data_IF_977818414029
#
_entry.id   IF_977818414029
#
_cell.length_a   1.000
_cell.length_b   1.000
_cell.length_c   1.000
_cell.angle_alpha   90.00
_cell.angle_beta   90.00
_cell.angle_gamma   90.00
#
_symmetry.space_group_name_H-M   'P 1'
#
loop_
_entity.id
_entity.type
_entity.pdbx_description
1 polymer ?
#
# COMPACT_ATOMS: atom_id res chain seq x y z
N UNK A 1 10.64 11.70 -3.67
CA UNK A 1 9.75 11.63 -3.15
C UNK A 1 8.24 12.53 -3.80
N UNK A 2 7.36 12.25 -4.46
CA UNK A 2 6.41 12.87 -4.90
C UNK A 2 5.58 13.91 -3.99
N UNK A 3 5.34 15.10 -4.21
CA UNK A 3 4.37 15.77 -3.22
C UNK A 3 3.19 16.32 -3.64
N UNK A 4 1.63 15.78 -2.66
CA UNK A 4 0.27 16.11 -3.19
C UNK A 4 -0.04 17.11 -3.48
N UNK A 5 -0.57 17.26 -4.31
CA UNK A 5 -1.08 18.57 -5.58
C UNK A 5 0.12 19.03 -6.30
N UNK A 6 1.15 18.34 -6.29
CA UNK A 6 2.49 19.09 -7.09
C UNK A 6 2.24 18.44 -8.65
N UNK A 7 2.37 18.90 -9.67
CA UNK A 7 2.07 18.83 -11.08
C UNK A 7 3.53 18.69 -11.56
N UNK A 8 3.51 16.95 -12.22
CA UNK A 8 4.54 16.43 -12.89
C UNK A 8 3.90 15.93 -14.37
N UNK A 9 5.24 16.28 -15.11
CA UNK A 9 5.45 16.29 -16.69
C UNK A 9 6.01 14.60 -16.62
N UNK A 10 4.32 13.91 -17.19
CA UNK A 10 4.43 12.54 -18.00
C UNK A 10 5.72 11.66 -18.26
N UNK A 11 5.99 12.91 -19.43
CA UNK A 11 7.39 12.35 -20.08
C UNK A 11 8.70 11.98 -18.78
N UNK A 12 8.86 13.24 -18.17
CA UNK A 12 10.16 13.37 -17.62
C UNK A 12 10.07 12.04 -16.11
N UNK A 13 8.36 12.03 -15.85
CA UNK A 13 8.47 10.77 -14.92
C UNK A 13 9.05 9.55 -15.62
N UNK A 14 8.62 9.26 -16.89
CA UNK A 14 9.04 7.75 -17.73
C UNK A 14 10.27 8.20 -17.41
N UNK A 15 11.07 9.02 -17.71
CA UNK A 15 12.41 9.33 -18.15
C UNK A 15 13.08 9.17 -16.76
N UNK A 16 12.62 9.68 -15.56
CA UNK A 16 13.17 9.31 -14.39
C UNK A 16 13.31 7.88 -13.92
N UNK A 17 11.84 7.43 -14.07
CA UNK A 17 11.69 5.93 -13.02
C UNK A 17 11.19 5.23 -14.12
N UNK A 18 11.89 5.08 -15.41
CA UNK A 18 10.66 4.08 -16.55
C UNK A 18 9.75 3.93 -16.74
N UNK A 19 9.37 2.41 -16.98
CA UNK A 19 7.91 1.75 -17.25
C UNK A 19 6.94 2.24 -18.59
N UNK A 20 6.00 1.70 -18.75
CA UNK A 20 4.99 2.02 -20.18
C UNK A 20 4.83 3.85 -20.28
N UNK A 21 5.35 4.25 -21.12
CA UNK A 21 4.54 5.33 -21.29
C UNK A 21 3.38 5.62 -21.96
N UNK A 22 2.65 4.65 -22.13
CA UNK A 22 1.66 4.78 -22.34
C UNK A 22 0.93 4.05 -22.01
N UNK A 23 -0.45 4.26 -21.97
CA UNK A 23 -1.48 3.83 -20.50
C UNK A 23 -1.82 3.88 -19.43
N UNK A 24 -3.08 3.34 -18.57
CA UNK A 24 -3.25 4.43 -17.23
C UNK A 24 -1.65 3.61 -16.28
N UNK A 25 -1.57 2.51 -16.60
CA UNK A 25 -0.45 1.67 -15.16
C UNK A 25 0.84 1.56 -16.30
N UNK A 26 1.96 2.62 -14.93
CA UNK A 26 3.29 2.18 -15.56
C UNK A 26 3.76 1.02 -14.51
N UNK A 27 4.63 0.35 -14.31
CA UNK A 27 5.40 -0.69 -13.48
C UNK A 27 7.01 -0.29 -13.66
N UNK A 28 7.60 1.01 -13.54
CA UNK A 28 8.93 1.27 -13.60
C UNK A 28 9.35 0.31 -13.03
N UNK A 29 10.56 -0.97 -13.60
CA UNK A 29 11.95 -1.50 -12.73
C UNK A 29 12.66 -1.30 -11.88
N UNK A 30 12.78 0.45 -12.08
CA UNK A 30 13.94 1.01 -11.35
C UNK A 30 13.26 2.04 -10.05
N UNK A 31 11.90 2.00 -10.32
CA UNK A 31 11.11 2.84 -9.16
C UNK A 31 10.51 1.54 -8.07
N UNK A 32 10.11 1.98 -6.49
CA UNK A 32 9.91 0.58 -5.75
C UNK A 32 8.73 1.25 -6.10
N UNK A 33 7.37 0.98 -6.63
CA UNK A 33 6.36 1.71 -6.71
C UNK A 33 5.29 1.14 -8.32
N UNK A 34 4.06 1.40 -8.24
CA UNK A 34 3.19 1.23 -9.78
C UNK A 34 2.56 2.65 -9.88
N UNK A 35 2.77 3.39 -11.03
CA UNK A 35 2.53 4.45 -11.33
C UNK A 35 0.93 4.60 -12.09
N UNK A 36 0.12 5.19 -11.49
CA UNK A 36 -1.34 5.14 -12.01
C UNK A 36 -1.71 6.91 -12.34
N UNK A 37 -2.30 6.75 -13.60
CA UNK A 37 -2.70 7.86 -14.52
C UNK A 37 -3.60 7.72 -14.76
N UNK A 38 -4.80 8.69 -14.18
CA UNK A 38 -6.10 8.70 -14.65
C UNK A 38 -6.94 10.22 -15.00
N UNK A 39 -7.98 9.75 -15.98
CA UNK A 39 -8.46 11.33 -16.87
C UNK A 39 -9.29 10.82 -18.10
N UNK A 40 -9.36 11.88 -18.21
CA UNK A 40 -10.63 12.24 -19.48
C UNK A 40 -10.35 10.84 -20.80
N UNK A 41 -9.01 10.59 -21.27
CA UNK A 41 -9.14 10.26 -22.24
C UNK A 41 -9.10 8.30 -21.76
N UNK A 42 -9.61 8.40 -20.65
CA UNK A 42 -10.11 6.89 -20.42
C UNK A 42 -11.19 6.49 -20.88
N UNK A 43 -12.31 7.69 -20.69
CA UNK A 43 -13.98 7.59 -20.91
C UNK A 43 -14.21 6.91 -22.14
N UNK A 44 -13.45 7.24 -23.51
CA UNK A 44 -13.62 6.84 -24.62
C UNK A 44 -13.63 5.33 -24.62
N UNK A 45 -12.81 4.67 -23.70
CA UNK A 45 -12.71 2.80 -23.82
C UNK A 45 -13.55 2.35 -22.98
N UNK A 46 -14.59 3.05 -22.51
CA UNK A 46 -15.63 2.61 -21.12
C UNK A 46 -14.87 3.14 -20.05
N UNK A 47 -13.96 3.42 -19.17
CA UNK A 47 -13.12 3.65 -18.04
C UNK A 47 -14.12 4.74 -17.21
N UNK A 48 -14.48 4.40 -15.74
CA UNK A 48 -15.31 4.96 -15.04
C UNK A 48 -14.40 5.30 -13.88
N UNK A 49 -13.14 5.77 -14.05
CA UNK A 49 -12.31 6.53 -12.71
C UNK A 49 -12.91 7.49 -11.89
N UNK A 50 -13.33 7.34 -10.40
CA UNK A 50 -14.34 8.16 -9.47
C UNK A 50 -13.62 8.19 -8.54
N UNK A 51 -13.98 8.90 -7.61
CA UNK A 51 -13.93 9.12 -6.02
C UNK A 51 -15.55 8.48 -6.02
N UNK A 52 -15.66 7.20 -4.60
CA UNK A 52 -16.95 6.59 -4.04
C UNK A 52 -16.89 6.36 -2.72
N UNK A 53 -16.89 7.74 -1.93
CA UNK A 53 -17.14 8.21 -0.62
C UNK A 53 -15.18 8.63 -0.38
N UNK A 54 -14.90 7.39 0.31
CA UNK A 54 -13.47 7.42 0.78
C UNK A 54 -12.34 6.26 -0.11
N UNK A 55 -13.16 5.76 -1.23
CA UNK A 55 -12.19 4.58 -2.07
C UNK A 55 -11.95 5.68 -3.56
N UNK A 56 -11.05 5.64 -3.90
CA UNK A 56 -10.79 6.07 -5.59
C UNK A 56 -11.27 4.37 -6.23
N UNK A 57 -12.24 4.48 -7.29
CA UNK A 57 -12.21 3.04 -8.00
C UNK A 57 -11.85 3.58 -9.20
N UNK A 58 -10.95 2.82 -9.46
CA UNK A 58 -9.73 2.57 -10.66
C UNK A 58 -9.87 1.52 -11.85
N UNK A 59 -10.80 1.79 -13.01
CA UNK A 59 -10.49 1.06 -14.29
C UNK A 59 -9.16 0.07 -14.36
N UNK A 60 -9.24 -1.06 -14.72
CA UNK A 60 -8.38 -1.94 -15.10
C UNK A 60 -7.94 -1.76 -16.54
N UNK A 61 -6.46 -2.12 -17.06
CA UNK A 61 -6.08 -2.12 -18.46
C UNK A 61 -6.40 -3.44 -18.90
N UNK A 62 -7.21 -3.11 -20.50
CA UNK A 62 -7.25 -3.92 -21.63
C UNK A 62 -8.56 -3.43 -22.24
N UNK A 63 -8.73 -3.54 -24.02
CA UNK A 63 -9.43 -2.36 -24.30
C UNK A 63 -10.13 -3.26 -24.86
N UNK A 64 -9.96 -4.41 -25.15
CA UNK A 64 -10.84 -5.85 -25.95
C UNK A 64 -10.52 -7.05 -25.71
N UNK A 65 -11.95 -7.85 -25.54
CA UNK A 65 -12.21 -9.09 -24.36
C UNK A 65 -12.38 -8.39 -22.70
N UNK A 66 -12.29 -9.75 -22.10
CA UNK A 66 -12.46 -9.69 -20.84
C UNK A 66 -11.12 -9.63 -20.42
N UNK A 67 -10.80 -8.66 -19.66
CA UNK A 67 -9.42 -7.46 -18.05
C UNK A 67 -9.21 -9.39 -17.56
N UNK A 68 -8.06 -9.15 -17.63
CA UNK A 68 -7.23 -10.32 -16.85
C UNK A 68 -6.39 -9.35 -16.09
N UNK A 69 -6.38 -10.64 -14.57
CA UNK A 69 -4.68 -10.23 -13.86
C UNK A 69 -3.58 -10.88 -14.19
N UNK A 70 -3.60 -9.76 -15.40
CA UNK A 70 -1.61 -9.60 -16.16
C UNK A 70 -1.34 -8.05 -15.81
N UNK A 71 0.25 -7.99 -16.44
CA UNK A 71 0.48 -6.84 -16.42
C UNK A 71 0.56 -5.96 -15.72
N UNK A 72 -0.05 -5.10 -15.82
CA UNK A 72 -0.73 -3.72 -15.17
C UNK A 72 -1.69 -3.98 -13.82
N UNK A 73 -2.96 -5.11 -14.40
CA UNK A 73 -3.67 -5.38 -13.89
C UNK A 73 -3.51 -6.06 -12.49
N UNK A 74 -2.58 -7.07 -12.61
CA UNK A 74 -1.37 -8.11 -11.79
C UNK A 74 -0.55 -7.12 -10.99
N UNK A 75 -0.50 -6.04 -11.22
CA UNK A 75 0.75 -5.21 -10.89
C UNK A 75 -0.21 -4.44 -9.08
N UNK A 76 -1.15 -3.69 -9.82
CA UNK A 76 -2.28 -3.62 -8.93
C UNK A 76 -2.46 -4.14 -7.79
N UNK A 77 -3.55 -5.64 -8.36
CA UNK A 77 -3.65 -6.80 -7.46
C UNK A 77 -2.73 -7.38 -6.48
N UNK A 78 -1.29 -7.10 -6.58
CA UNK A 78 0.10 -7.76 -5.82
C UNK A 78 0.99 -6.95 -5.50
N UNK A 79 0.23 -5.52 -5.79
CA UNK A 79 1.40 -4.63 -5.38
C UNK A 79 1.81 -4.74 -3.35
N UNK A 80 0.74 -4.85 -2.98
CA UNK A 80 1.13 -5.23 -1.27
C UNK A 80 2.31 -6.25 -1.58
N UNK A 81 1.71 -7.25 -2.06
CA UNK A 81 2.75 -8.50 -2.13
C UNK A 81 4.34 -8.20 -2.52
N UNK A 82 4.36 -7.32 -3.99
CA UNK A 82 5.05 -6.98 -4.61
C UNK A 82 5.90 -5.81 -3.72
N UNK A 83 5.48 -5.12 -2.48
CA UNK A 83 5.71 -4.23 -1.42
C UNK A 83 5.94 -2.76 -1.95
N UNK A 84 5.09 -2.86 -3.50
CA UNK A 84 5.32 -1.24 -4.34
C UNK A 84 4.01 -0.66 -3.86
N UNK A 85 4.76 0.51 -3.74
CA UNK A 85 3.36 1.85 -3.35
C UNK A 85 2.53 2.00 -4.72
N UNK A 86 1.46 2.33 -4.37
CA UNK A 86 0.46 2.61 -5.53
C UNK A 86 0.34 4.48 -5.66
N UNK A 87 1.04 4.57 -6.67
CA UNK A 87 1.20 5.91 -6.88
C UNK A 87 -0.05 6.91 -8.03
N UNK A 88 -0.26 7.48 -7.46
CA UNK A 88 -2.13 8.12 -8.35
C UNK A 88 -1.68 9.94 -9.02
N UNK A 89 -2.20 9.59 -10.11
CA UNK A 89 -1.97 11.17 -10.91
C UNK A 89 -2.86 11.20 -11.55
N UNK A 90 -3.47 12.77 -11.37
CA UNK A 90 -4.73 12.72 -12.19
C UNK A 90 -3.80 13.77 -13.86
N UNK A 91 -4.58 12.85 -14.77
CA UNK A 91 -4.28 13.92 -16.18
C UNK A 91 -4.51 14.92 -15.69
N UNK A 92 -3.90 16.47 -16.52
CA UNK A 92 -4.14 17.83 -16.36
C UNK A 92 -3.84 18.61 -17.78
N UNK A 93 -4.47 19.22 -18.35
CA UNK A 93 -3.22 20.19 -19.24
C UNK A 93 -2.13 20.41 -19.18
N UNK A 94 -1.92 21.09 -18.09
CA UNK A 94 -0.40 21.26 -17.68
C UNK A 94 0.29 19.82 -17.19
N UNK A 95 -0.25 18.82 -17.14
CA UNK A 95 0.79 18.08 -16.68
C UNK A 95 -0.22 16.42 -15.89
N UNK A 96 0.90 16.14 -14.99
CA UNK A 96 -0.30 14.68 -13.83
C UNK A 96 0.39 15.34 -12.69
N UNK A 97 -1.06 15.89 -12.09
CA UNK A 97 -0.82 16.17 -10.72
C UNK A 97 -0.89 14.96 -9.88
N UNK A 98 -0.12 14.74 -8.71
CA UNK A 98 0.14 13.69 -8.30
C UNK A 98 -0.65 14.24 -6.88
N UNK A 99 -1.77 12.68 -6.78
CA UNK A 99 -2.79 12.60 -5.87
C UNK A 99 -2.43 12.01 -4.40
N UNK A 100 -1.80 11.33 -4.41
CA UNK A 100 -1.06 10.58 -3.45
C UNK A 100 -0.85 9.28 -3.60
N UNK A 101 -0.34 8.48 -2.39
CA UNK A 101 -0.08 6.77 -2.64
C UNK A 101 -1.46 6.06 -1.69
N UNK A 102 -1.87 4.89 -2.50
CA UNK A 102 -2.49 4.30 -2.67
C UNK A 102 -2.60 2.96 -2.21
N UNK A 103 -3.29 2.16 -1.71
CA UNK A 103 -3.25 0.65 -1.14
C UNK A 103 -4.45 -0.03 -2.27
N UNK A 104 -4.33 -1.22 -3.15
CA UNK A 104 -5.90 -1.92 -3.38
C UNK A 104 -6.02 -2.59 -2.14
N UNK A 105 -7.56 -1.92 -1.99
CA UNK A 105 -8.25 -2.53 -1.00
C UNK A 105 -9.23 -3.76 -1.32
N UNK A 106 -9.35 -4.14 -2.91
CA UNK A 106 -9.42 -5.08 -3.68
C UNK A 106 -10.32 -4.51 -4.34
N UNK A 107 -11.09 -5.43 -5.58
CA UNK A 107 -11.61 -5.40 -6.58
C UNK A 107 -13.24 -5.89 -6.79
N UNK A 108 -14.22 -5.48 -7.89
CA UNK A 108 -15.05 -5.93 -8.66
C UNK A 108 -14.73 -6.25 -10.21
N UNK A 109 -15.60 -7.52 -10.15
CA UNK A 109 -15.82 -7.59 -11.59
C UNK A 109 -16.78 -6.88 -12.32
N UNK A 110 -16.87 -6.00 -13.77
CA UNK A 110 -18.34 -5.56 -14.31
C UNK A 110 -18.14 -5.89 -15.50
N UNK A 111 -19.91 -5.98 -15.79
CA UNK A 111 -19.69 -6.08 -17.23
C UNK A 111 -19.84 -4.57 -18.00
N UNK A 112 -19.48 -4.47 -19.26
CA UNK A 112 -19.45 -3.28 -19.56
C UNK A 112 -18.95 -3.65 -20.81
N UNK A 113 -18.68 -2.83 -21.96
CA UNK A 113 -18.33 -2.62 -23.30
C UNK A 113 -16.96 -2.49 -23.48
N UNK A 114 -16.24 -3.32 -24.47
CA UNK A 114 -15.37 -3.02 -25.46
C UNK A 114 -14.79 -1.97 -26.07
N UNK A 115 -13.64 -1.87 -26.72
CA UNK A 115 -13.36 -0.77 -27.86
C UNK A 115 -14.40 -0.79 -28.87
N UNK A 116 -14.81 -2.19 -29.07
CA UNK A 116 -16.04 -2.40 -30.37
C UNK A 116 -16.90 -2.70 -30.43
N UNK A 117 -17.79 -2.15 -28.98
CA UNK A 117 -18.99 -2.72 -28.45
C UNK A 117 -19.31 -4.51 -28.02
N UNK A 118 -18.23 -4.82 -27.91
CA UNK A 118 -18.59 -6.09 -27.61
C UNK A 118 -18.65 -6.44 -26.11
N UNK A 119 -19.64 -6.74 -24.83
CA UNK A 119 -19.61 -7.07 -23.94
C UNK A 119 -18.77 -7.86 -23.38
N UNK A 120 -17.87 -7.26 -22.23
CA UNK A 120 -16.72 -7.92 -21.73
C UNK A 120 -16.84 -7.99 -19.96
N UNK A 121 -15.90 -8.36 -19.21
CA UNK A 121 -15.87 -8.28 -17.86
C UNK A 121 -14.42 -7.03 -17.98
N UNK A 122 -14.75 -6.40 -16.95
CA UNK A 122 -14.12 -5.48 -16.52
C UNK A 122 -13.72 -5.37 -15.29
N UNK A 123 -12.41 -5.20 -14.75
CA UNK A 123 -11.93 -5.19 -13.37
C UNK A 123 -11.71 -3.87 -13.14
N UNK A 124 -12.48 -3.29 -11.94
CA UNK A 124 -12.75 -2.49 -11.42
C UNK A 124 -12.02 -2.51 -10.13
N UNK A 125 -10.59 -1.71 -9.63
CA UNK A 125 -10.31 -1.67 -8.37
C UNK A 125 -10.24 -0.74 -7.49
N UNK A 126 -10.41 -1.20 -6.23
CA UNK A 126 -11.02 -0.32 -4.54
C UNK A 126 -9.63 0.53 -3.88
N UNK A 127 -9.37 1.12 -4.88
CA UNK A 127 -8.08 1.97 -4.13
C UNK A 127 -8.19 2.57 -3.02
N UNK A 128 -7.35 2.80 -1.72
CA UNK A 128 -7.74 3.41 -0.19
C UNK A 128 -6.70 4.25 0.00
N UNK A 129 -6.52 5.26 0.42
CA UNK A 129 -5.53 6.04 0.14
C UNK A 129 -4.43 5.83 1.66
N UNK A 130 -3.33 5.62 1.18
CA UNK A 130 -2.43 6.02 2.48
C UNK A 130 -2.02 7.14 3.13
N UNK A 131 -2.46 7.77 3.71
CA UNK A 131 -2.02 8.44 4.85
C UNK A 131 -2.75 9.67 4.71
N UNK A 132 -4.29 10.27 4.41
CA UNK A 132 -5.32 10.56 4.82
C UNK A 132 -6.53 10.60 5.50
N UNK A 133 -6.03 9.43 6.46
CA UNK A 133 -7.13 10.00 7.84
C UNK A 133 -6.64 8.81 8.72
N UNK A 134 -6.15 9.40 9.45
CA UNK A 134 -5.89 8.66 11.16
C UNK A 134 -5.03 7.84 10.80
N UNK A 135 -3.67 7.80 11.27
CA UNK A 135 -2.45 7.52 12.50
C UNK A 135 -3.30 7.10 13.82
N UNK A 136 -5.01 6.09 13.86
CA UNK A 136 -5.49 5.51 14.76
C UNK A 136 -4.37 4.88 15.64
N UNK A 137 -3.52 5.30 16.50
CA UNK A 137 -2.63 4.48 17.16
C UNK A 137 -3.06 2.92 17.29
N UNK A 138 -3.05 1.96 16.68
CA UNK A 138 -3.05 0.45 16.42
C UNK A 138 -2.76 0.03 17.87
N UNK A 139 -3.54 0.41 19.30
CA UNK A 139 -3.29 0.21 20.66
C UNK A 139 -3.70 -1.33 20.38
N UNK A 140 -2.64 -2.16 20.95
CA UNK A 140 -2.92 -3.54 21.26
C UNK A 140 -4.26 -4.11 22.09
N UNK A 141 -5.28 -4.57 21.83
CA UNK A 141 -6.55 -5.04 22.97
C UNK A 141 -5.46 -5.62 24.27
N UNK A 142 -5.60 -5.26 25.33
CA UNK A 142 -5.43 -5.36 26.79
C UNK A 142 -5.80 -6.74 26.78
N UNK A 143 -5.01 -7.87 27.50
CA UNK A 143 -5.10 -9.12 27.80
C UNK A 143 -5.35 -10.19 26.43
N UNK A 144 -5.14 -9.30 25.15
CA UNK A 144 -4.89 -10.41 24.70
C UNK A 144 -3.35 -11.06 24.03
N UNK A 145 -2.70 -12.41 24.24
CA UNK A 145 -1.72 -13.03 24.08
C UNK A 145 -0.77 -12.41 22.77
N UNK A 146 0.21 -12.27 23.17
CA UNK A 146 1.29 -12.42 21.62
C UNK A 146 1.02 -12.79 20.48
N UNK A 147 0.62 -14.22 20.97
CA UNK A 147 0.71 -15.04 19.79
C UNK A 147 -0.57 -15.34 18.97
N UNK A 148 -1.86 -14.68 19.34
CA UNK A 148 -2.89 -14.49 18.99
C UNK A 148 -2.96 -13.71 17.96
N UNK A 149 -2.22 -11.78 18.44
CA UNK A 149 -2.20 -10.65 17.88
C UNK A 149 -0.89 -11.39 16.82
N UNK A 150 -0.15 -12.11 16.67
CA UNK A 150 0.28 -12.89 15.40
C UNK A 150 -0.22 -13.82 14.90
N UNK A 151 -1.09 -14.30 15.13
CA UNK A 151 -2.06 -15.36 14.35
C UNK A 151 -2.95 -14.24 13.81
N UNK A 152 -3.84 -13.15 13.97
CA UNK A 152 -4.97 -11.95 13.54
C UNK A 152 -4.06 -11.57 12.49
N UNK A 153 -2.74 -11.09 12.75
CA UNK A 153 -1.79 -9.96 12.15
C UNK A 153 -1.36 -10.98 10.55
N UNK A 154 -1.06 -12.44 10.92
CA UNK A 154 -0.86 -13.11 9.76
C UNK A 154 -1.67 -13.24 8.77
N UNK A 155 -3.00 -13.72 9.21
CA UNK A 155 -4.30 -13.97 8.40
C UNK A 155 -4.99 -12.46 7.85
N UNK A 156 -4.46 -11.45 8.33
CA UNK A 156 -4.51 -9.66 7.85
C UNK A 156 -4.06 -9.57 7.04
N UNK A 157 -2.24 -10.11 6.59
CA UNK A 157 -1.57 -9.83 5.69
C UNK A 157 -1.87 -10.56 4.56
N UNK A 158 -2.77 -12.17 4.38
CA UNK A 158 -3.01 -13.11 3.54
C UNK A 158 -3.40 -11.79 1.93
N UNK A 159 -3.25 -12.57 1.25
CA UNK A 159 -3.58 -11.79 -0.05
C UNK A 159 -5.32 -12.19 -0.11
N UNK A 160 -5.32 -10.11 -0.45
CA UNK A 160 -7.43 -10.73 -0.94
C UNK A 160 -7.46 -11.33 -1.75
N UNK A 161 -8.22 -12.38 -1.81
CA UNK A 161 -8.58 -13.55 -2.61
C UNK A 161 -9.99 -12.88 -3.46
N UNK A 162 -10.57 -12.37 -2.77
CA UNK A 162 -12.36 -12.47 -3.40
C UNK A 162 -12.53 -11.04 -3.87
N UNK A 163 -13.47 -10.92 -5.09
CA UNK A 163 -13.51 -9.46 -5.06
C UNK A 163 -14.68 -9.05 -3.86
N UNK A 164 -14.38 -7.69 -3.63
CA UNK A 164 -15.63 -7.26 -2.49
C UNK A 164 -16.77 -6.67 -3.27
N UNK A 165 -17.69 -7.10 -2.32
CA UNK A 165 -19.09 -6.70 -3.01
C UNK A 165 -19.09 -5.60 -1.59
N UNK A 166 -18.72 -4.27 -1.36
CA UNK A 166 -18.79 -3.48 -0.81
C UNK A 166 -18.11 -3.51 0.55
N UNK A 167 -17.81 -2.09 1.07
CA UNK A 167 -16.82 -1.59 2.05
C UNK A 167 -15.53 -1.90 2.42
N UNK A 168 -14.51 -1.93 1.15
CA UNK A 168 -13.28 -2.34 1.05
C UNK A 168 -12.34 -1.56 1.76
N UNK A 169 -12.22 0.16 1.94
CA UNK A 169 -11.61 0.68 3.15
C UNK A 169 -11.85 -0.13 4.93
N UNK A 170 -13.26 -0.35 4.97
CA UNK A 170 -13.17 -0.65 6.57
C UNK A 170 -12.67 -1.69 6.40
N UNK A 171 -12.34 -2.83 5.27
CA UNK A 171 -11.70 -4.45 5.42
C UNK A 171 -10.53 -4.06 5.42
N UNK A 172 -9.74 -2.85 4.61
CA UNK A 172 -8.25 -2.87 4.61
C UNK A 172 -7.62 -2.25 5.63
N UNK A 173 -8.55 -0.92 6.47
CA UNK A 173 -8.20 -0.91 7.88
C UNK A 173 -8.23 -1.27 8.79
N UNK A 174 -9.12 -2.95 8.69
CA UNK A 174 -8.79 -3.41 9.73
C UNK A 174 -7.85 -4.37 9.65
N UNK A 175 -7.33 -5.01 8.38
CA UNK A 175 -6.07 -5.40 8.15
C UNK A 175 -4.82 -5.05 8.48
N UNK A 176 -4.95 -3.98 8.17
CA UNK A 176 -3.89 -3.20 8.36
C UNK A 176 -3.74 -3.08 9.88
N UNK A 177 -4.60 -2.48 11.02
CA UNK A 177 -4.92 -2.38 12.46
C UNK A 177 -4.42 -3.64 12.89
N UNK A 178 -4.88 -4.41 12.67
CA UNK A 178 -4.65 -6.19 13.11
C UNK A 178 -2.95 -6.06 13.15
N UNK A 179 -2.23 -6.26 11.32
CA UNK A 179 -0.89 -6.05 11.96
C UNK A 179 -0.30 -4.97 12.67
N UNK A 180 -1.02 -3.91 12.50
CA UNK A 180 -0.10 -2.42 13.32
C UNK A 180 0.03 -3.15 15.02
N UNK A 181 -1.72 -3.57 15.53
CA UNK A 181 -1.47 -3.88 16.63
C UNK A 181 -0.56 -5.06 17.22
N UNK A 182 -0.28 -6.25 16.32
CA UNK A 182 0.81 -7.16 16.77
C UNK A 182 2.05 -6.54 16.99
N UNK A 183 2.40 -5.45 15.65
CA UNK A 183 3.71 -5.43 15.78
C UNK A 183 3.89 -4.51 16.76
N UNK A 184 2.91 -2.93 17.28
CA UNK A 184 3.15 -2.80 18.42
C UNK A 184 3.48 -3.47 19.67
N UNK A 185 2.48 -4.79 19.98
CA UNK A 185 2.95 -5.48 21.22
C UNK A 185 4.15 -6.07 21.09
N UNK A 186 4.43 -6.42 20.01
CA UNK A 186 6.19 -6.95 19.64
C UNK A 186 7.16 -6.22 20.05
N UNK A 187 6.97 -5.14 19.89
CA UNK A 187 8.11 -4.17 20.32
C UNK A 187 8.29 -4.03 21.82
N UNK A 188 7.22 -4.33 22.65
CA UNK A 188 7.36 -4.24 23.67
C UNK A 188 7.95 -2.65 24.40
N UNK A 189 7.35 -1.96 24.27
CA UNK A 189 7.25 -0.37 24.75
C UNK A 189 8.54 0.25 23.96
N UNK A 190 9.67 -0.86 23.06
CA UNK A 190 10.89 -0.01 22.79
C UNK A 190 10.74 -0.67 21.30
N UNK A 191 11.41 1.09 20.70
CA UNK A 191 11.85 0.94 19.05
C UNK A 191 12.43 -0.09 18.60
N UNK A 192 12.01 -1.21 17.33
CA UNK A 192 12.69 -2.23 17.00
C UNK A 192 13.33 -1.30 16.08
N UNK A 193 13.97 -0.30 15.80
CA UNK A 193 15.66 0.13 14.97
C UNK A 193 16.18 0.72 15.86
N UNK A 194 16.20 1.21 17.01
CA UNK A 194 17.59 1.78 17.91
C UNK A 194 17.10 1.06 19.10
N UNK A 195 16.55 0.18 19.43
CA UNK A 195 15.97 -0.42 20.84
C UNK A 195 15.66 0.75 22.18
N UNK A 196 15.46 1.58 21.99
CA UNK A 196 15.17 2.88 22.92
C UNK A 196 14.00 2.68 23.01
N UNK A 197 13.55 3.08 24.66
CA UNK A 197 11.84 3.40 24.68
C UNK A 197 11.01 4.05 23.97
N UNK A 198 9.92 4.23 23.87
CA UNK A 198 8.91 4.95 23.37
C UNK A 198 9.38 6.24 23.92
N UNK A 199 9.29 7.60 22.96
CA UNK A 199 10.12 8.46 23.66
C UNK A 199 8.62 9.19 24.32
N UNK A 200 7.56 9.20 24.22
CA UNK A 200 6.73 9.36 25.17
C UNK A 200 5.24 8.13 24.93
N UNK A 201 4.38 9.03 26.07
CA UNK A 201 3.26 7.95 25.90
C UNK A 201 2.11 9.15 25.89
N UNK A 202 0.57 7.88 25.10
CA UNK A 202 -0.62 9.10 24.25
C UNK A 202 -1.00 9.17 25.68
N UNK A 203 -2.46 9.88 25.40
CA UNK A 203 -3.04 10.24 26.36
C UNK A 203 -3.78 9.54 27.22
N UNK A 204 -4.19 8.38 26.57
CA UNK A 204 -4.75 7.03 27.44
C UNK A 204 -3.50 6.21 28.55
N UNK A 205 -2.05 6.55 28.39
CA UNK A 205 -0.77 6.29 28.94
C UNK A 205 -0.62 4.72 28.28
N UNK A 206 -0.97 4.60 27.04
CA UNK A 206 0.01 3.94 25.66
C UNK A 206 1.23 4.46 25.84
N UNK A 207 2.58 3.66 25.07
CA UNK A 207 3.74 4.01 24.43
C UNK A 207 3.44 4.87 23.14
N UNK A 208 4.28 5.53 23.15
CA UNK A 208 3.86 6.20 21.45
C UNK A 208 5.41 5.47 20.28
N UNK A 209 5.10 4.47 19.46
CA UNK A 209 5.58 4.04 18.73
C UNK A 209 4.51 4.02 17.09
N UNK A 210 5.20 4.11 16.32
CA UNK A 210 4.50 4.50 14.77
C UNK A 210 5.27 3.18 14.25
N UNK A 211 4.60 2.51 13.27
CA UNK A 211 4.16 1.15 12.15
C UNK A 211 5.44 2.03 10.95
N UNK A 212 6.28 1.04 10.35
CA UNK A 212 6.87 1.46 9.10
C UNK A 212 7.60 0.14 8.60
N UNK A 213 6.82 0.26 7.11
CA UNK A 213 7.06 -0.45 6.34
C UNK A 213 8.45 -0.77 5.95
N UNK A 214 9.21 -1.88 6.09
CA UNK A 214 11.02 -1.51 6.26
C UNK A 214 10.82 -2.37 4.68
N UNK A 215 10.29 -3.07 4.17
CA UNK A 215 10.62 -3.81 2.68
C UNK A 215 9.50 -3.26 1.59
N UNK A 216 10.20 -3.37 0.54
CA UNK A 216 9.27 -2.16 -0.49
C UNK A 216 9.27 -3.98 -1.60
N UNK A 217 9.38 -5.23 -1.57
CA UNK A 217 9.11 -6.54 -1.73
C UNK A 217 9.53 -8.10 -0.94
N UNK A 218 8.38 -8.40 -1.38
CA UNK A 218 8.48 -9.95 -1.13
C UNK A 218 7.56 -10.91 -0.70
N UNK A 219 7.63 -12.30 -1.33
CA UNK A 219 6.81 -13.23 -1.57
C UNK A 219 5.01 -13.54 -0.47
N UNK A 220 5.41 -12.71 0.63
CA UNK A 220 4.28 -12.95 1.65
C UNK A 220 3.55 -11.48 2.04
N UNK A 221 3.59 -10.60 0.77
CA UNK A 221 2.97 -9.49 1.71
C UNK A 221 3.73 -8.31 1.97
N UNK A 222 3.96 -6.95 1.61
CA UNK A 222 4.28 -6.15 2.40
C UNK A 222 3.73 -5.66 4.01
N UNK A 223 2.27 -6.05 4.19
CA UNK A 223 1.43 -5.68 5.47
C UNK A 223 2.05 -7.36 5.90
N UNK A 224 2.76 -7.52 6.29
CA UNK A 224 3.17 -8.84 6.65
C UNK A 224 3.62 -8.25 7.71
N UNK A 225 3.70 -9.37 9.16
CA UNK A 225 4.54 -8.44 10.29
C UNK A 225 6.35 -8.59 10.08
N UNK A 226 6.52 -9.20 9.10
CA UNK A 226 8.01 -9.51 9.07
C UNK A 226 8.07 -8.60 8.21
N UNK A 227 7.56 -7.60 8.02
CA UNK A 227 7.89 -6.30 6.97
C UNK A 227 7.64 -5.28 8.05
N UNK A 228 6.71 -5.35 9.31
CA UNK A 228 6.58 -4.34 9.40
C UNK A 228 7.14 -3.84 11.10
N UNK A 229 7.84 -2.83 11.20
CA UNK A 229 8.55 -2.54 12.56
C UNK A 229 7.67 -0.98 12.98
N UNK A 230 7.62 -1.41 14.71
CA UNK A 230 7.03 -0.54 15.64
C UNK A 230 8.19 0.55 15.71
N UNK A 231 8.29 1.88 15.19
CA UNK A 231 9.79 2.40 15.38
C UNK A 231 9.09 3.88 16.08
N UNK A 232 10.33 4.56 16.82
CA UNK A 232 10.07 6.20 17.19
C UNK A 232 10.16 6.60 16.07
N UNK A 233 9.57 8.01 16.74
CA UNK A 233 9.32 9.13 15.02
C UNK A 233 10.58 9.66 14.33
N UNK A 234 11.38 9.31 15.61
CA UNK A 234 13.11 9.66 14.80
C UNK A 234 13.90 8.95 14.26
N UNK A 235 13.65 7.24 14.24
CA UNK A 235 13.70 6.29 13.70
C UNK A 235 13.04 6.35 12.05
N UNK A 236 11.40 6.37 12.07
CA UNK A 236 11.09 6.58 11.19
C UNK A 236 11.39 7.56 10.29
N UNK A 237 11.39 8.89 10.57
CA UNK A 237 11.66 10.10 9.81
C UNK A 237 13.44 9.61 9.07
N UNK A 238 14.30 8.81 9.85
CA UNK A 238 15.40 8.19 9.24
C UNK A 238 15.08 7.58 8.74
N UNK A 239 14.69 6.50 8.43
CA UNK A 239 14.36 5.96 7.51
C UNK A 239 13.67 6.40 6.05
N UNK A 240 12.92 7.54 6.30
CA UNK A 240 11.99 8.16 5.22
C UNK A 240 13.53 8.97 4.39
N UNK A 241 14.45 9.53 5.44
CA UNK A 241 14.79 11.11 5.03
C UNK A 241 16.72 10.85 5.10
N UNK A 242 16.82 10.33 5.91
CA UNK A 242 18.36 9.98 6.55
C UNK A 242 19.09 9.60 4.96
N UNK A 243 20.60 9.87 5.07
CA UNK A 243 21.51 9.60 4.20
C UNK A 243 21.65 8.40 4.79
N UNK A 244 21.63 7.26 5.44
CA UNK A 244 21.70 6.31 5.75
C UNK A 244 20.75 5.14 5.95
N UNK A 245 19.60 5.39 5.47
CA UNK A 245 18.08 5.13 5.47
C UNK A 245 18.80 3.55 4.69
N UNK A 246 19.46 3.40 3.74
CA UNK A 246 19.48 1.80 3.13
C UNK A 246 20.46 0.83 4.29
N UNK A 247 21.56 1.65 5.44
CA UNK A 247 21.69 0.95 6.26
C UNK A 247 20.98 0.42 7.42
N UNK A 248 19.87 1.45 7.83
CA UNK A 248 18.75 1.50 8.48
C UNK A 248 17.85 0.33 8.26
N UNK A 249 17.48 0.49 6.87
CA UNK A 249 16.73 -0.70 6.73
C UNK A 249 17.21 -1.96 6.59
N UNK A 250 18.11 -1.98 6.27
CA UNK A 250 19.61 -3.28 6.10
C UNK A 250 19.69 -4.14 7.80
N UNK A 251 19.65 -3.23 8.39
CA UNK A 251 19.92 -3.88 10.08
C UNK A 251 18.61 -4.11 10.70
N UNK A 252 17.26 -3.66 10.40
CA UNK A 252 16.06 -3.74 10.85
C UNK A 252 15.43 -5.20 10.41
N UNK A 253 15.46 -4.94 8.83
CA UNK A 253 15.31 -6.60 8.30
C UNK A 253 15.77 -7.73 8.88
N UNK A 254 17.34 -7.24 9.37
CA UNK A 254 17.89 -8.64 9.70
C UNK A 254 17.24 -8.82 11.19
N UNK A 255 17.07 -7.56 12.49
CA UNK A 255 16.41 -8.02 13.03
C UNK A 255 14.93 -8.35 13.05
N UNK A 256 14.07 -8.21 12.79
CA UNK A 256 12.74 -8.69 12.19
C UNK A 256 12.86 -9.83 11.77
N UNK A 257 13.49 -10.76 10.37
CA UNK A 257 13.39 -11.79 10.17
C UNK A 257 14.07 -12.35 11.69
N UNK A 258 14.92 -12.47 12.39
CA UNK A 258 15.39 -13.03 13.69
C UNK A 258 13.98 -12.75 14.96
N UNK A 259 13.18 -11.88 14.65
CA UNK A 259 12.16 -11.78 15.43
C UNK A 259 10.40 -12.72 15.36
N UNK A 260 10.39 -12.95 13.73
CA UNK A 260 10.01 -13.60 13.41
C UNK A 260 10.18 -15.12 12.88
N UNK A 261 11.35 -15.10 13.04
CA UNK A 261 11.68 -16.22 12.53
C UNK A 261 12.39 -17.42 13.31
N UNK A 262 11.83 -17.17 14.98
CA UNK A 262 12.10 -17.75 16.59
C UNK A 262 11.09 -18.33 17.16
N UNK A 263 9.63 -18.47 16.25
CA UNK A 263 8.79 -19.12 16.89
C UNK A 263 8.43 -20.32 16.04
N UNK A 264 9.49 -21.34 16.31
CA UNK A 264 9.63 -22.67 16.31
C UNK A 264 9.52 -23.23 17.62
N UNK A 265 8.81 -23.24 18.48
CA UNK A 265 8.72 -24.35 19.84
C UNK A 265 7.53 -24.95 20.37
#
# INVERSE_FOLDING_TARGET
MFQIGQIYSRTDLHRAHGGQPQGGIATPRGFAGVLLFTGEGGQRYGYRDRWDGDVFRYTGEGQRGDMTFVRGNRAIRDHLQDGKDLHLFEIEPEGCRYVGVFACGGWTVERGPDVDGSDRSVIVFDLVPQGSRSDEAAIPPPGVPLEELRRRALAASAPVVAPHTGNSVHSFRIRSRQVAEYVVARADEHCESCGSPAPFRRTDNTPYLETHHIRRVADDGADHPRWVAAVCPNCHRRAHHGSDRDELKRRLAERLASLEGTTSA
#
